data_IF_230621401063
#
_entry.id   IF_230621401063
#
_cell.length_a   1.000
_cell.length_b   1.000
_cell.length_c   1.000
_cell.angle_alpha   90.00
_cell.angle_beta   90.00
_cell.angle_gamma   90.00
#
_symmetry.space_group_name_H-M   'P 1'
#
loop_
_entity.id
_entity.type
_entity.pdbx_description
1 polymer ?
#
# COMPACT_ATOMS: atom_id res chain seq x y z
N UNK A 1 9.56 11.70 -16.67
CA UNK A 1 9.91 10.65 -16.26
C UNK A 1 9.03 9.95 -15.09
N UNK A 2 8.52 8.97 -14.41
CA UNK A 2 7.87 8.77 -14.14
C UNK A 2 7.82 8.68 -12.70
N UNK A 3 7.63 8.93 -11.60
CA UNK A 3 7.40 8.11 -10.70
C UNK A 3 6.62 7.32 -9.85
N UNK A 4 7.13 6.34 -8.93
CA UNK A 4 6.38 5.44 -8.79
C UNK A 4 4.94 6.11 -7.39
N UNK A 5 5.09 7.05 -6.78
CA UNK A 5 4.60 7.76 -6.15
C UNK A 5 5.24 9.49 -6.18
N UNK A 6 3.98 10.42 -6.21
CA UNK A 6 3.97 11.55 -6.09
C UNK A 6 3.89 12.49 -4.87
N UNK A 7 4.69 13.00 -4.72
CA UNK A 7 4.13 13.86 -3.30
C UNK A 7 3.57 15.11 -3.91
N UNK A 8 2.20 15.38 -3.43
CA UNK A 8 1.30 16.38 -4.00
C UNK A 8 1.57 17.19 -2.81
N UNK A 9 2.04 17.96 -2.46
CA UNK A 9 2.28 18.72 -1.58
C UNK A 9 3.38 18.55 -0.07
N UNK A 10 2.73 18.70 0.36
CA UNK A 10 4.05 17.83 1.81
C UNK A 10 3.21 16.60 2.44
N UNK A 11 1.87 16.57 2.27
CA UNK A 11 1.27 14.94 2.78
C UNK A 11 0.54 14.45 2.01
N UNK A 12 0.64 14.55 0.99
CA UNK A 12 -0.54 13.46 -0.36
C UNK A 12 0.52 12.82 -0.82
N UNK A 13 0.54 11.33 -1.18
CA UNK A 13 1.06 10.61 -2.05
C UNK A 13 -0.17 10.31 -3.15
N UNK A 14 0.56 9.92 -4.04
CA UNK A 14 -0.66 9.60 -4.90
C UNK A 14 0.00 8.61 -6.03
N UNK A 15 -0.66 6.98 -5.96
CA UNK A 15 -0.61 6.12 -6.86
C UNK A 15 -1.73 5.78 -7.89
N UNK A 16 -1.69 5.96 -9.24
CA UNK A 16 -3.58 5.46 -9.50
C UNK A 16 -4.11 6.15 -9.10
N UNK A 17 -5.27 5.96 -9.03
CA UNK A 17 -6.60 6.55 -8.47
C UNK A 17 -6.62 6.51 -6.93
N UNK A 18 -5.64 6.33 -6.42
CA UNK A 18 -5.65 6.67 -4.82
C UNK A 18 -4.89 7.34 -4.35
N UNK A 19 -5.23 8.28 -3.38
CA UNK A 19 -3.92 8.91 -2.90
C UNK A 19 -3.92 8.79 -1.25
N UNK A 20 -2.77 9.24 -1.00
CA UNK A 20 -2.80 8.79 0.98
C UNK A 20 -2.42 10.46 1.47
N UNK A 21 -3.56 10.25 2.52
CA UNK A 21 -3.23 11.86 3.17
C UNK A 21 -2.01 11.53 3.96
N UNK A 22 -1.08 11.76 4.49
CA UNK A 22 0.20 11.45 5.37
C UNK A 22 -0.20 12.27 6.68
N UNK A 23 -0.79 13.58 6.79
CA UNK A 23 -1.21 14.18 7.66
C UNK A 23 -2.56 13.68 8.83
N UNK A 24 -3.31 12.79 7.70
CA UNK A 24 -4.72 12.43 8.65
C UNK A 24 -4.68 10.55 8.59
N UNK A 25 -3.46 10.20 7.70
CA UNK A 25 -3.54 8.83 7.28
C UNK A 25 -4.72 8.28 7.24
N UNK A 26 -5.52 9.06 6.03
CA UNK A 26 -6.42 8.22 4.97
C UNK A 26 -6.46 8.33 3.85
N UNK A 27 -7.03 7.23 3.38
CA UNK A 27 -6.64 7.05 1.91
C UNK A 27 -7.78 7.10 1.42
N UNK A 28 -7.54 8.01 0.26
CA UNK A 28 -8.46 8.48 -0.61
C UNK A 28 -9.01 8.21 -2.15
N UNK A 29 -9.91 7.53 -2.63
CA UNK A 29 -9.89 7.56 -3.78
C UNK A 29 -11.59 7.96 -4.39
N UNK A 30 -12.04 7.57 -5.26
CA UNK A 30 -12.78 8.08 -6.53
C UNK A 30 -14.20 7.89 -5.72
N UNK A 31 -14.22 6.58 -4.68
CA UNK A 31 -15.64 6.11 -4.43
C UNK A 31 -15.65 6.53 -2.47
N UNK A 32 -14.70 7.31 -2.44
CA UNK A 32 -14.77 7.47 -1.07
C UNK A 32 -13.23 7.61 -0.41
N UNK A 33 -13.12 7.36 0.81
CA UNK A 33 -11.98 7.77 1.66
C UNK A 33 -12.34 6.84 2.70
N UNK A 34 -10.89 6.16 3.08
CA UNK A 34 -10.64 4.52 4.33
C UNK A 34 -9.73 5.19 5.52
N UNK A 35 -9.97 5.56 6.55
CA UNK A 35 -8.74 5.67 7.83
C UNK A 35 -7.60 4.59 7.88
N UNK A 36 -6.82 4.71 8.14
CA UNK A 36 -5.53 3.37 8.12
C UNK A 36 -5.50 3.64 9.38
N UNK A 37 -5.20 2.49 10.42
CA UNK A 37 -4.83 2.29 11.58
C UNK A 37 -3.05 2.49 11.31
N UNK A 38 -2.45 2.65 12.58
CA UNK A 38 -1.00 3.10 12.60
C UNK A 38 -0.44 2.66 11.55
N UNK A 39 -0.17 0.67 11.58
CA UNK A 39 0.54 0.21 10.83
C UNK A 39 0.29 -0.28 9.76
N UNK A 40 -1.03 0.23 9.52
CA UNK A 40 -2.04 -0.11 8.05
C UNK A 40 -0.91 1.01 7.30
N UNK A 41 -1.80 1.98 8.05
CA UNK A 41 -0.87 3.12 7.58
C UNK A 41 0.63 2.99 6.93
N UNK A 42 1.42 2.70 7.89
CA UNK A 42 3.17 2.93 7.29
C UNK A 42 3.27 1.94 6.09
N UNK A 43 2.40 0.91 6.46
CA UNK A 43 2.83 -0.70 5.13
C UNK A 43 2.18 0.23 3.96
N UNK A 44 0.81 0.94 4.13
CA UNK A 44 0.57 1.63 2.77
C UNK A 44 1.33 2.58 1.86
N UNK A 45 1.88 3.63 3.34
CA UNK A 45 2.86 4.54 2.47
C UNK A 45 4.45 3.45 2.24
N UNK A 46 4.96 3.12 2.62
CA UNK A 46 5.84 2.16 2.28
C UNK A 46 5.41 1.55 0.73
N UNK A 47 4.83 1.17 0.57
CA UNK A 47 3.97 0.18 -0.63
C UNK A 47 4.09 1.63 -1.84
N UNK A 48 3.55 2.93 -1.19
CA UNK A 48 2.77 3.83 -2.35
C UNK A 48 4.66 4.55 -2.32
N UNK A 49 5.23 4.69 -1.70
CA UNK A 49 6.48 5.80 -2.04
C UNK A 49 7.29 4.49 -2.82
N UNK A 50 7.31 3.01 -2.67
CA UNK A 50 7.82 2.16 -3.67
C UNK A 50 7.20 1.45 -4.67
N UNK A 51 5.93 2.51 -5.28
CA UNK A 51 5.35 1.72 -6.21
C UNK A 51 5.71 1.04 -7.52
N UNK A 52 5.60 -0.19 -7.94
CA UNK A 52 5.80 -1.06 -8.93
C UNK A 52 7.25 -1.85 -8.13
N UNK A 53 7.90 -1.55 -7.02
CA UNK A 53 8.97 -2.19 -6.56
C UNK A 53 9.02 -3.60 -5.81
N UNK A 54 8.90 -4.67 -5.96
CA UNK A 54 9.06 -5.76 -5.07
C UNK A 54 9.51 -5.83 -3.88
N UNK A 55 8.99 -6.00 -2.96
CA UNK A 55 9.79 -5.52 -1.05
C UNK A 55 9.85 -6.88 -0.65
N UNK A 56 10.58 -8.03 0.22
CA UNK A 56 10.73 -8.94 0.56
C UNK A 56 9.92 -8.44 2.28
N UNK A 57 9.18 -9.76 2.46
CA UNK A 57 8.63 -9.99 3.62
C UNK A 57 9.36 -9.43 4.40
N UNK A 58 10.67 -9.50 4.72
CA UNK A 58 11.56 -9.31 5.67
C UNK A 58 11.87 -8.11 6.11
N UNK A 59 11.64 -7.12 4.62
CA UNK A 59 12.13 -5.92 4.42
C UNK A 59 10.64 -4.79 4.88
N UNK A 60 9.65 -5.69 4.97
CA UNK A 60 8.24 -5.17 5.07
C UNK A 60 8.38 -5.19 6.85
N UNK A 61 8.54 -6.33 7.17
CA UNK A 61 8.74 -6.46 8.61
C UNK A 61 9.54 -5.65 9.23
N UNK A 62 10.56 -5.42 8.75
CA UNK A 62 11.78 -4.22 9.37
C UNK A 62 11.60 -2.56 9.40
N UNK A 63 11.05 -2.20 8.33
CA UNK A 63 10.44 -1.09 8.03
C UNK A 63 9.21 -0.35 8.67
N UNK A 64 8.47 -1.11 8.72
CA UNK A 64 7.06 -1.25 9.42
C UNK A 64 7.46 -1.39 11.49
N UNK A 65 7.48 -2.88 11.17
CA UNK A 65 7.82 -3.38 12.59
C UNK A 65 8.89 -2.95 13.80
N UNK A 66 9.91 -2.85 12.97
CA UNK A 66 11.13 -2.66 13.36
C UNK A 66 11.56 -3.73 14.56
N UNK A 67 11.91 -2.93 15.53
CA UNK A 67 12.19 -4.46 16.85
C UNK A 67 11.02 -4.38 17.19
N UNK A 68 9.87 -3.62 17.29
CA UNK A 68 8.12 -4.76 17.57
C UNK A 68 7.95 -5.78 16.88
N UNK A 69 8.59 -5.79 15.88
CA UNK A 69 7.97 -7.44 15.00
C UNK A 69 7.82 -8.76 15.95
N UNK A 70 6.47 -9.09 15.82
CA UNK A 70 6.46 -10.59 16.41
C UNK A 70 6.76 -11.47 15.70
N UNK A 71 7.00 -12.40 16.77
CA UNK A 71 7.79 -13.79 15.76
C UNK A 71 6.60 -14.35 14.53
N UNK A 72 7.40 -14.54 13.70
CA UNK A 72 6.93 -15.06 12.56
C UNK A 72 6.31 -13.69 11.62
N UNK A 73 5.88 -14.01 10.76
CA UNK A 73 6.13 -13.32 9.14
C UNK A 73 4.53 -13.08 8.85
N UNK A 74 3.28 -13.71 9.82
CA UNK A 74 2.36 -13.82 9.38
C UNK A 74 1.16 -12.46 9.75
N UNK A 75 2.17 -11.58 10.68
CA UNK A 75 1.54 -10.20 10.70
C UNK A 75 1.56 -9.41 9.71
N UNK A 76 2.46 -9.39 8.51
CA UNK A 76 2.52 -8.90 7.20
C UNK A 76 1.77 -9.06 6.31
N UNK A 77 1.24 -10.49 6.33
CA UNK A 77 0.24 -11.64 5.59
C UNK A 77 -1.53 -10.48 6.17
N UNK A 78 -1.65 -10.39 7.08
CA UNK A 78 -2.60 -9.80 8.20
C UNK A 78 -2.87 -8.52 7.57
N UNK A 79 -2.04 -7.64 7.45
CA UNK A 79 -2.05 -6.09 7.39
C UNK A 79 -2.22 -5.87 5.72
N UNK A 80 -1.98 -7.12 5.44
CA UNK A 80 -1.87 -6.80 3.84
C UNK A 80 -3.25 -7.20 3.25
N UNK A 81 -3.89 -8.25 3.84
CA UNK A 81 -5.22 -8.50 3.54
C UNK A 81 -6.42 -7.18 3.77
N UNK A 82 -5.96 -6.88 5.26
CA UNK A 82 -6.27 -5.44 5.52
C UNK A 82 -6.64 -4.57 4.70
N UNK A 83 -5.63 -4.21 3.85
CA UNK A 83 -5.24 -3.04 2.54
C UNK A 83 -5.73 -3.59 1.87
N UNK A 84 -5.79 -4.88 1.28
CA UNK A 84 -6.46 -5.18 -0.09
C UNK A 84 -8.29 -4.91 0.22
N UNK A 85 -8.25 -5.43 1.30
CA UNK A 85 -9.96 -5.45 1.52
C UNK A 85 -10.29 -3.65 1.57
N UNK A 86 -9.50 -2.99 1.88
CA UNK A 86 -9.95 -1.46 2.00
C UNK A 86 -9.74 -0.73 0.19
N UNK A 87 -8.97 -1.15 -0.32
CA UNK A 87 -8.47 -0.58 -1.30
C UNK A 87 -9.37 -1.24 -2.21
N UNK A 88 -10.12 -2.63 -2.30
CA UNK A 88 -11.21 -3.02 -3.08
C UNK A 88 -12.75 -2.54 -3.03
N UNK A 89 -12.75 -2.05 -1.53
CA UNK A 89 -13.89 -1.19 -1.28
C UNK A 89 -13.83 0.58 -1.75
N UNK A 90 -13.28 1.21 -1.73
CA UNK A 90 -12.55 2.26 -2.53
C UNK A 90 -13.03 2.58 -4.14
N UNK A 91 -12.65 0.93 -4.71
CA UNK A 91 -12.63 1.10 -5.95
C UNK A 91 -11.01 1.33 -6.92
N UNK A 92 -10.51 0.47 -5.98
CA UNK A 92 -8.67 1.51 -6.63
C UNK A 92 -8.68 0.55 -7.50
N UNK A 93 -7.63 1.44 -8.01
CA UNK A 93 -7.00 0.45 -9.11
C UNK A 93 -5.76 0.09 -9.19
N UNK A 94 -5.16 0.28 -7.84
CA UNK A 94 -3.89 -0.39 -7.54
C UNK A 94 -4.09 -1.37 -7.00
N UNK A 95 -3.42 -2.50 -6.95
CA UNK A 95 -3.08 -3.64 -5.91
C UNK A 95 -2.10 -4.06 -5.56
N UNK A 96 -2.37 -4.78 -4.28
CA UNK A 96 -0.79 -5.10 -3.78
C UNK A 96 -0.37 -6.62 -4.25
N UNK A 97 0.17 -6.76 -4.79
CA UNK A 97 0.56 -7.68 -5.96
C UNK A 97 1.67 -8.81 -5.17
N UNK A 98 1.33 -10.28 -4.58
CA UNK A 98 2.21 -10.94 -4.18
C UNK A 98 3.11 -12.00 -5.65
N UNK A 99 4.23 -11.89 -4.86
CA UNK A 99 5.24 -13.07 -6.27
C UNK A 99 6.11 -13.67 -5.21
N UNK A 100 5.83 -14.83 -5.75
CA UNK A 100 6.46 -16.04 -4.74
C UNK A 100 8.08 -15.59 -4.33
N UNK A 101 8.15 -16.10 -3.34
CA UNK A 101 9.59 -15.96 -2.79
C UNK A 101 9.75 -14.43 -3.40
N UNK A 102 9.42 -13.82 -3.57
CA UNK A 102 9.77 -12.29 -3.64
C UNK A 102 9.23 -11.12 -2.96
N UNK A 103 8.29 -11.65 -2.50
CA UNK A 103 7.47 -10.40 -1.68
C UNK A 103 6.21 -9.88 -2.46
N UNK A 104 6.29 -8.35 -2.25
CA UNK A 104 4.96 -7.85 -2.30
C UNK A 104 5.15 -6.82 -3.34
N UNK A 105 4.46 -6.35 -3.94
CA UNK A 105 4.40 -4.78 -4.52
C UNK A 105 3.13 -4.32 -5.06
N UNK A 106 3.11 -2.82 -4.94
CA UNK A 106 1.86 -2.37 -5.28
C UNK A 106 2.02 -1.76 -6.73
N UNK A 107 1.12 -2.56 -7.48
CA UNK A 107 1.03 -2.39 -8.92
C UNK A 107 -0.46 -1.39 -9.47
N UNK A 108 0.00 -0.41 -9.93
CA UNK A 108 -1.50 0.08 -10.85
C UNK A 108 -1.79 -1.19 -12.07
N UNK A 109 -3.21 -1.49 -11.89
CA UNK A 109 -4.12 -2.56 -12.52
C UNK A 109 -4.77 -1.58 -13.19
N UNK A 110 -5.12 -1.99 -14.95
CA UNK A 110 -5.41 -1.42 -16.01
C UNK A 110 -6.78 -2.05 -15.73
N UNK A 111 -8.37 -1.38 -16.01
CA UNK A 111 -9.44 -1.52 -15.51
C UNK A 111 -10.10 -2.74 -17.14
N UNK A 112 -9.64 -1.91 -18.24
CA UNK A 112 -10.29 -2.31 -19.07
C UNK A 112 -9.65 -4.07 -19.48
N UNK A 113 -8.99 -4.43 -19.31
CA UNK A 113 -8.94 -5.67 -18.81
C UNK A 113 -9.58 -6.62 -18.22
N UNK A 114 -10.80 -5.64 -17.98
CA UNK A 114 -11.81 -6.98 -17.54
C UNK A 114 -12.44 -6.94 -18.44
N UNK A 115 -12.44 -6.28 -19.12
CA UNK A 115 -13.90 -6.71 -20.64
C UNK A 115 -13.71 -7.64 -21.15
#
# INVERSE_FOLDING_TARGET
>A
MTRAATAIGATMLSVGNVRLDTASCTLVDPLGEEHLANREFQLMELFMRNAGTRMPTERLMLEVWGEDAPEGANVVWVYISYLRKKLTALGANVAICASRNQGYSLEVVEESEQA
#
